data_IF_318921416138
#
_entry.id   IF_318921416138
#
_cell.length_a   1.000
_cell.length_b   1.000
_cell.length_c   1.000
_cell.angle_alpha   90.00
_cell.angle_beta   90.00
_cell.angle_gamma   90.00
#
_symmetry.space_group_name_H-M   'P 1'
#
loop_
_entity.id
_entity.type
_entity.pdbx_description
1 polymer ?
#
# COMPACT_ATOMS: atom_id res chain seq x y z
N UNK A 1 -6.86 -5.45 24.34
CA UNK A 1 -7.31 -6.59 23.38
C UNK A 1 -7.04 -5.53 22.05
N UNK A 2 -6.56 -5.36 21.21
CA UNK A 2 -6.15 -4.35 20.18
C UNK A 2 -6.77 -4.70 19.22
N UNK A 3 -8.34 -3.74 18.63
CA UNK A 3 -9.12 -3.80 17.47
C UNK A 3 -7.67 -3.31 16.69
N UNK A 4 -7.70 -4.53 15.70
CA UNK A 4 -6.76 -4.53 13.95
C UNK A 4 -7.92 -3.35 13.69
N UNK A 5 -7.30 -2.09 13.57
CA UNK A 5 -8.29 -1.18 12.92
C UNK A 5 -8.55 -1.63 11.34
N UNK A 6 -9.21 -1.66 10.82
CA UNK A 6 -9.77 -1.85 9.18
C UNK A 6 -9.07 -1.86 8.30
N UNK A 7 -7.62 -0.75 8.84
CA UNK A 7 -6.72 -0.07 7.73
C UNK A 7 -5.82 -1.23 8.05
N UNK A 8 -5.63 -1.77 8.73
CA UNK A 8 -4.39 -3.12 8.75
C UNK A 8 -4.86 -4.29 8.19
N UNK A 9 -6.09 -4.68 7.99
CA UNK A 9 -6.16 -5.46 7.09
C UNK A 9 -5.57 -5.43 5.42
N UNK A 10 -4.99 -6.36 4.96
CA UNK A 10 -4.55 -6.87 4.23
C UNK A 10 -5.59 -7.19 3.00
N UNK A 11 -6.69 -6.01 2.33
CA UNK A 11 -7.63 -6.27 1.37
C UNK A 11 -7.77 -5.33 0.11
N UNK A 12 -6.69 -4.53 0.22
CA UNK A 12 -6.50 -3.86 -1.05
C UNK A 12 -5.74 -4.75 -2.38
N UNK A 13 -6.52 -4.23 -3.53
CA UNK A 13 -5.05 -4.55 -4.68
C UNK A 13 -4.64 -3.62 -5.05
N UNK A 14 -3.74 -3.99 -5.79
CA UNK A 14 -2.32 -2.75 -6.29
C UNK A 14 -3.03 -1.69 -6.71
N UNK A 15 -3.90 -1.88 -7.53
CA UNK A 15 -5.26 -0.61 -8.09
C UNK A 15 -5.80 0.11 -6.62
N UNK A 16 -6.43 -0.72 -5.83
CA UNK A 16 -6.70 0.34 -4.53
C UNK A 16 -5.84 0.61 -3.76
N UNK A 17 -4.87 -0.04 -3.21
CA UNK A 17 -3.60 1.13 -3.21
C UNK A 17 -3.47 2.01 -3.43
N UNK A 18 -3.21 1.95 -4.62
CA UNK A 18 -3.19 3.22 -5.69
C UNK A 18 -4.12 4.42 -5.21
N UNK A 19 -5.31 3.92 -5.18
CA UNK A 19 -6.40 4.82 -5.81
C UNK A 19 -6.75 5.27 -4.01
N UNK A 20 -6.23 4.55 -3.20
CA UNK A 20 -6.31 5.08 -1.79
C UNK A 20 -5.22 6.21 -1.25
N UNK A 21 -3.94 5.56 -1.92
CA UNK A 21 -2.80 6.75 -1.84
C UNK A 21 -3.30 7.93 -2.39
N UNK A 22 -3.58 8.06 -3.59
CA UNK A 22 -4.05 9.03 -4.46
C UNK A 22 -4.97 9.94 -4.68
N UNK A 23 -6.33 9.20 -3.95
CA UNK A 23 -7.41 10.24 -3.97
C UNK A 23 -7.73 10.32 -2.35
N UNK A 24 -7.55 9.40 -1.53
CA UNK A 24 -8.17 9.68 0.11
C UNK A 24 -6.95 10.49 0.90
N UNK A 25 -5.85 9.75 0.76
CA UNK A 25 -4.75 10.52 1.27
C UNK A 25 -3.80 11.99 0.17
N UNK A 26 -4.31 12.20 -1.11
CA UNK A 26 -3.85 12.93 -1.26
C UNK A 26 -2.33 13.49 -1.76
N UNK A 27 -1.78 12.13 -1.96
CA UNK A 27 -0.48 11.86 -2.51
C UNK A 27 -0.23 12.10 -3.88
N UNK A 28 1.00 12.60 -4.11
CA UNK A 28 1.89 12.84 -5.21
C UNK A 28 2.03 11.11 -5.69
N UNK A 29 1.24 10.15 -5.77
CA UNK A 29 1.59 9.01 -6.29
C UNK A 29 1.35 8.34 -7.55
N UNK A 30 1.73 7.72 -8.70
CA UNK A 30 1.36 7.04 -9.57
C UNK A 30 1.06 5.79 -9.32
N UNK A 31 -0.18 5.20 -10.15
CA UNK A 31 -0.25 3.96 -10.67
C UNK A 31 1.39 3.18 -10.99
N UNK A 32 1.74 3.88 -11.89
CA UNK A 32 3.30 3.27 -12.35
C UNK A 32 4.13 2.81 -11.37
N UNK A 33 4.53 4.00 -10.54
CA UNK A 33 4.65 4.61 -9.21
C UNK A 33 4.97 3.12 -8.40
N UNK A 34 3.54 2.91 -7.69
CA UNK A 34 3.12 2.05 -6.65
C UNK A 34 3.55 0.08 -7.40
N UNK A 35 2.98 0.22 -8.82
CA UNK A 35 3.77 -1.07 -9.48
C UNK A 35 5.05 -1.23 -9.52
N UNK A 36 6.09 0.00 -9.59
CA UNK A 36 7.61 -0.51 -9.18
C UNK A 36 7.98 -0.63 -7.72
N UNK A 37 7.05 0.26 -6.62
CA UNK A 37 7.91 -0.38 -5.37
C UNK A 37 7.31 -1.71 -5.39
N UNK A 38 6.52 -2.58 -5.81
CA UNK A 38 5.43 -3.71 -5.66
C UNK A 38 6.62 -4.73 -5.81
N UNK A 39 7.62 -4.06 -7.27
CA UNK A 39 8.73 -4.96 -8.36
C UNK A 39 9.78 -4.86 -7.04
N UNK A 40 9.87 -4.22 -6.37
CA UNK A 40 11.26 -3.54 -5.78
C UNK A 40 10.72 -3.91 -4.91
N UNK A 41 10.17 -4.72 -4.23
CA UNK A 41 9.81 -4.86 -3.09
C UNK A 41 9.87 -4.09 -1.82
N UNK A 42 9.88 -2.65 -2.33
CA UNK A 42 9.53 -1.50 -1.10
C UNK A 42 8.10 -1.66 -0.62
N UNK A 43 7.55 -2.10 -1.47
CA UNK A 43 6.10 -2.74 -0.84
C UNK A 43 5.98 -3.91 -0.94
N UNK A 44 5.30 -4.76 0.42
CA UNK A 44 5.45 -6.58 0.50
C UNK A 44 4.13 -6.08 0.50
N UNK A 45 3.65 -6.80 -0.35
CA UNK A 45 2.37 -8.04 -0.05
C UNK A 45 1.91 -8.77 0.62
N UNK A 46 0.72 -8.89 1.10
CA UNK A 46 0.45 -10.51 1.88
C UNK A 46 -0.40 -11.24 0.75
N UNK A 47 -0.08 -12.21 1.14
CA UNK A 47 -0.29 -13.44 -0.58
C UNK A 47 -1.65 -14.18 0.25
N UNK A 48 -3.17 -13.82 -0.29
CA UNK A 48 -4.08 -14.87 0.19
C UNK A 48 -4.70 -15.46 -1.02
N UNK A 49 -4.23 -16.92 -0.85
CA UNK A 49 -4.39 -17.27 -2.02
C UNK A 49 -3.71 -17.24 -3.53
N UNK A 50 -4.37 -16.97 -4.09
CA UNK A 50 -3.55 -16.95 -5.27
C UNK A 50 -3.03 -15.24 -5.70
N UNK A 51 -3.56 -14.30 -5.14
CA UNK A 51 -3.70 -12.65 -5.30
C UNK A 51 -2.58 -12.21 -4.18
N UNK A 52 -1.99 -11.32 -4.33
CA UNK A 52 -1.11 -9.87 -3.56
C UNK A 52 -2.23 -9.06 -3.01
N UNK A 53 -2.19 -9.06 -1.88
CA UNK A 53 -3.25 -7.91 -1.06
C UNK A 53 -2.01 -7.28 0.02
N UNK A 54 -2.65 -5.94 0.22
CA UNK A 54 -1.83 -4.70 0.74
C UNK A 54 -2.53 -3.63 1.97
N UNK A 55 -2.29 -3.48 2.71
CA UNK A 55 -2.76 -2.89 3.69
C UNK A 55 -3.01 -1.54 3.53
N UNK A 56 -3.35 -0.50 4.15
CA UNK A 56 -3.20 0.99 4.12
C UNK A 56 -2.22 1.62 4.54
N UNK A 57 -1.51 0.67 5.83
CA UNK A 57 -0.42 1.17 6.39
C UNK A 57 1.28 0.93 5.62
N UNK A 58 0.80 -0.35 4.36
CA UNK A 58 1.87 -0.74 3.24
C UNK A 58 2.44 0.17 2.64
N UNK A 59 0.97 1.44 2.48
CA UNK A 59 1.20 2.60 0.89
C UNK A 59 2.01 3.17 2.07
N UNK A 60 1.23 3.72 3.37
CA UNK A 60 2.12 5.21 3.56
C UNK A 60 3.52 5.08 4.33
N UNK A 61 3.79 3.89 4.90
CA UNK A 61 5.30 3.50 5.15
C UNK A 61 5.91 3.67 3.85
N UNK A 62 5.60 2.80 2.92
CA UNK A 62 6.43 3.45 1.83
C UNK A 62 6.64 4.74 1.36
N UNK A 63 5.47 5.91 1.22
CA UNK A 63 5.89 7.31 0.94
C UNK A 63 6.18 8.16 2.01
N UNK A 64 6.63 7.42 3.08
CA UNK A 64 7.55 7.99 4.57
C UNK A 64 8.44 7.91 4.32
N UNK A 65 9.27 6.58 3.99
CA UNK A 65 10.56 5.99 3.69
C UNK A 65 11.21 6.90 2.67
N UNK A 66 10.60 7.86 1.86
CA UNK A 66 10.60 8.43 0.58
C UNK A 66 10.89 9.97 0.95
N UNK A 67 10.50 10.53 2.05
CA UNK A 67 10.62 11.48 2.74
C UNK A 67 11.78 11.70 3.17
N UNK A 68 12.53 10.20 4.19
CA UNK A 68 12.80 10.56 5.08
C UNK A 68 14.64 10.53 4.49
N UNK A 69 14.35 10.35 3.15
CA UNK A 69 16.21 9.88 2.19
C UNK A 69 15.94 11.23 1.26
#
# INVERSE_FOLDING_TARGET
MGYLSDLDKPNLTEQQLYEYLRYEEDLPVTRRSIKYAVMRREIVPRRIGRSNYFSKPDGLDWVASRKRR
#
